data_IF_341877117132
#
_entry.id   IF_341877117132
#
_cell.length_a   1.000
_cell.length_b   1.000
_cell.length_c   1.000
_cell.angle_alpha   90.00
_cell.angle_beta   90.00
_cell.angle_gamma   90.00
#
_symmetry.space_group_name_H-M   'P 1'
#
loop_
_entity.id
_entity.type
_entity.pdbx_description
1 polymer ?
#
# COMPACT_ATOMS: atom_id res chain seq x y z
N UNK A 1 -65.69 -2.29 -35.32
CA UNK A 1 -64.18 -2.49 -34.65
C UNK A 1 -64.64 -2.35 -33.26
N UNK A 2 -64.52 -3.80 -32.66
CA UNK A 2 -65.28 -3.47 -30.87
C UNK A 2 -63.73 -3.37 -30.51
N UNK A 3 -63.22 -2.56 -29.28
CA UNK A 3 -61.96 -2.20 -28.81
C UNK A 3 -62.00 -3.15 -27.57
N UNK A 4 -61.10 -4.00 -26.90
CA UNK A 4 -61.11 -4.66 -26.08
C UNK A 4 -61.01 -3.73 -24.69
N UNK A 5 -61.49 -4.03 -23.87
CA UNK A 5 -61.43 -2.82 -22.39
C UNK A 5 -60.50 -3.50 -21.84
N UNK A 6 -59.47 -3.23 -20.88
CA UNK A 6 -58.92 -3.71 -20.26
C UNK A 6 -59.53 -4.51 -18.92
N UNK A 7 -59.27 -5.76 -18.93
CA UNK A 7 -59.04 -6.22 -17.56
C UNK A 7 -59.31 -5.83 -16.40
N UNK A 8 -59.65 -5.97 -15.54
CA UNK A 8 -59.49 -5.04 -14.08
C UNK A 8 -58.79 -5.35 -13.49
N UNK A 9 -58.06 -6.56 -13.36
CA UNK A 9 -56.41 -7.05 -13.20
C UNK A 9 -55.29 -5.91 -13.67
N UNK A 10 -55.74 -5.67 -14.96
CA UNK A 10 -54.48 -4.96 -15.89
C UNK A 10 -54.86 -3.56 -15.99
N UNK A 11 -55.53 -2.85 -15.30
CA UNK A 11 -56.00 -1.69 -14.52
C UNK A 11 -55.39 -1.92 -13.43
N UNK A 12 -55.59 -2.47 -12.41
CA UNK A 12 -55.00 -2.55 -11.18
C UNK A 12 -53.36 -2.37 -11.23
N UNK A 13 -52.76 -3.05 -12.07
CA UNK A 13 -51.18 -3.59 -12.30
C UNK A 13 -50.93 -2.46 -12.93
N UNK A 14 -51.33 -1.38 -13.68
CA UNK A 14 -51.48 -0.36 -14.46
C UNK A 14 -51.25 0.78 -13.42
N UNK A 15 -52.57 0.61 -12.74
CA UNK A 15 -52.51 1.40 -11.53
C UNK A 15 -51.17 1.78 -10.72
N UNK A 16 -50.97 0.48 -9.67
CA UNK A 16 -49.63 0.26 -8.80
C UNK A 16 -48.59 0.74 -9.89
N UNK A 17 -48.06 -0.05 -10.75
CA UNK A 17 -46.84 0.18 -11.50
C UNK A 17 -46.60 2.09 -11.75
N UNK A 18 -47.59 2.63 -11.98
CA UNK A 18 -47.59 3.85 -11.92
C UNK A 18 -47.61 4.73 -10.69
N UNK A 19 -48.06 4.05 -9.62
CA UNK A 19 -47.95 4.97 -8.16
C UNK A 19 -46.40 4.71 -7.77
N UNK A 20 -45.60 3.13 -8.54
CA UNK A 20 -44.60 2.93 -7.68
C UNK A 20 -43.70 3.93 -8.64
N UNK A 21 -43.80 4.34 -9.70
CA UNK A 21 -42.91 4.96 -10.50
C UNK A 21 -42.96 6.44 -10.13
N UNK A 22 -44.48 7.13 -9.74
CA UNK A 22 -44.17 8.34 -8.91
C UNK A 22 -43.56 8.48 -7.46
N UNK A 23 -43.84 7.53 -6.70
CA UNK A 23 -42.72 7.39 -6.07
C UNK A 23 -41.21 7.06 -5.71
N UNK A 24 -40.78 6.20 -6.66
CA UNK A 24 -39.15 6.42 -6.87
C UNK A 24 -38.26 7.89 -7.47
N UNK A 25 -39.79 8.55 -8.68
CA UNK A 25 -39.28 10.10 -8.71
C UNK A 25 -39.21 11.05 -8.03
N UNK A 26 -40.17 10.63 -7.24
CA UNK A 26 -40.23 12.08 -6.13
C UNK A 26 -39.16 11.53 -5.29
N UNK A 27 -39.15 10.32 -4.66
CA UNK A 27 -37.69 9.85 -3.52
C UNK A 27 -36.41 10.35 -4.71
N UNK A 28 -35.83 10.26 -5.36
CA UNK A 28 -35.03 10.99 -6.62
C UNK A 28 -34.84 12.12 -6.27
N UNK A 29 -35.94 12.73 -6.20
CA UNK A 29 -35.97 14.61 -6.51
C UNK A 29 -35.50 14.45 -4.78
N UNK A 30 -36.18 13.99 -3.89
CA UNK A 30 -35.90 14.62 -2.64
C UNK A 30 -34.36 14.38 -2.09
N UNK A 31 -33.74 12.57 -2.47
CA UNK A 31 -32.25 12.98 -1.91
C UNK A 31 -31.50 13.41 -2.83
N UNK A 32 -31.60 14.32 -3.97
CA UNK A 32 -31.01 15.64 -4.75
C UNK A 32 -31.12 16.57 -4.14
N UNK A 33 -32.07 16.84 -3.42
CA UNK A 33 -32.07 18.20 -2.92
C UNK A 33 -31.09 18.18 -1.67
N UNK A 34 -31.60 17.18 -1.01
CA UNK A 34 -30.28 16.88 0.14
C UNK A 34 -29.42 17.12 0.18
N UNK A 35 -28.61 16.16 -0.74
CA UNK A 35 -27.05 16.40 -1.64
C UNK A 35 -27.20 17.69 -2.13
N UNK A 36 -27.78 18.52 -2.66
CA UNK A 36 -27.21 19.47 -3.04
C UNK A 36 -27.27 20.82 -2.06
N UNK A 37 -28.03 20.29 -0.82
CA UNK A 37 -28.34 20.83 0.37
C UNK A 37 -26.79 20.50 1.40
N UNK A 38 -26.80 19.33 1.52
CA UNK A 38 -25.44 18.71 2.01
C UNK A 38 -24.15 19.81 1.28
N UNK A 39 -23.96 20.11 -0.11
CA UNK A 39 -22.85 20.24 -0.91
C UNK A 39 -23.13 21.75 -0.53
N UNK A 40 -23.42 22.48 -0.14
CA UNK A 40 -23.71 23.85 -0.34
C UNK A 40 -23.42 24.40 1.43
N UNK A 41 -23.54 23.34 2.70
CA UNK A 41 -22.93 23.29 3.69
C UNK A 41 -22.16 23.44 3.97
N UNK A 42 -21.11 23.31 3.16
CA UNK A 42 -19.56 22.82 3.41
C UNK A 42 -19.21 24.27 3.38
N UNK A 43 -18.26 24.79 4.72
CA UNK A 43 -17.72 26.04 4.95
C UNK A 43 -16.60 26.96 3.81
N UNK A 44 -16.51 27.48 3.05
CA UNK A 44 -15.67 27.83 1.80
C UNK A 44 -14.03 28.08 2.06
N UNK A 45 -13.72 27.80 3.70
CA UNK A 45 -12.33 27.86 3.92
C UNK A 45 -11.56 26.62 3.66
N UNK A 46 -12.39 25.13 3.90
CA UNK A 46 -11.98 23.90 3.27
C UNK A 46 -12.98 23.62 2.05
N UNK A 47 -13.42 24.34 0.97
CA UNK A 47 -14.26 24.43 -0.23
C UNK A 47 -12.86 23.91 -0.87
N UNK A 48 -11.32 24.03 -0.95
CA UNK A 48 -10.09 23.77 -1.44
C UNK A 48 -10.03 21.91 -1.40
N UNK A 49 -9.66 21.79 -0.21
CA UNK A 49 -9.82 20.82 0.42
C UNK A 49 -10.59 19.63 0.33
N UNK A 50 -11.95 20.47 0.20
CA UNK A 50 -13.14 19.04 -0.15
C UNK A 50 -13.32 18.95 -2.00
N UNK A 51 -13.04 19.77 -2.63
CA UNK A 51 -12.98 19.72 -3.88
C UNK A 51 -12.07 18.75 -4.21
N UNK A 52 -10.33 18.64 -3.82
CA UNK A 52 -9.44 18.45 -4.42
C UNK A 52 -9.27 16.92 -3.33
N UNK A 53 -9.66 16.84 -2.32
CA UNK A 53 -9.35 15.78 -1.74
C UNK A 53 -10.45 14.92 -0.86
N UNK A 54 -11.61 15.31 -1.18
CA UNK A 54 -13.42 14.87 -0.93
C UNK A 54 -13.10 13.99 1.00
N UNK A 55 -12.55 15.13 1.35
CA UNK A 55 -12.58 14.38 3.00
C UNK A 55 -13.78 14.78 3.52
N UNK A 56 -15.24 14.80 3.36
CA UNK A 56 -16.07 14.39 3.65
C UNK A 56 -16.89 12.25 3.25
N UNK A 57 -15.65 12.19 2.12
CA UNK A 57 -15.80 10.87 2.23
C UNK A 57 -15.25 9.89 3.10
N UNK A 58 -14.41 10.52 3.90
CA UNK A 58 -13.86 9.68 4.91
C UNK A 58 -14.36 9.39 5.78
N UNK A 59 -15.93 9.82 5.96
CA UNK A 59 -16.74 9.91 6.87
C UNK A 59 -17.95 8.68 7.00
N UNK A 60 -17.43 7.18 6.87
CA UNK A 60 -18.08 6.57 6.36
C UNK A 60 -18.36 5.62 7.87
N UNK A 61 -19.17 4.43 8.08
CA UNK A 61 -19.43 3.79 9.21
C UNK A 61 -18.56 2.80 9.01
N UNK A 62 -17.58 2.46 9.72
CA UNK A 62 -16.78 1.17 10.42
C UNK A 62 -17.27 0.54 11.31
N UNK A 63 -17.68 -0.88 10.32
CA UNK A 63 -18.15 -1.79 11.43
C UNK A 63 -16.78 -2.05 12.23
N UNK A 64 -17.46 -2.46 13.85
CA UNK A 64 -16.86 -2.81 15.06
C UNK A 64 -15.76 -3.61 14.65
N UNK A 65 -16.15 -4.83 14.11
CA UNK A 65 -14.28 -5.60 14.13
C UNK A 65 -13.49 -5.43 13.19
N UNK A 66 -13.56 -4.05 12.21
CA UNK A 66 -12.26 -3.50 11.64
C UNK A 66 -11.86 -2.38 12.45
N UNK A 67 -12.47 -2.24 14.07
CA UNK A 67 -11.51 -1.92 14.73
C UNK A 67 -10.14 -2.51 15.89
N UNK A 68 -10.12 -3.69 15.99
CA UNK A 68 -9.38 -4.29 16.05
C UNK A 68 -7.79 -3.95 15.41
N UNK A 69 -6.93 -4.47 16.37
CA UNK A 69 -5.19 -4.27 15.78
C UNK A 69 -5.25 -4.80 14.58
N UNK A 70 -5.56 -6.15 14.47
CA UNK A 70 -5.42 -6.93 12.95
C UNK A 70 -6.19 -6.23 12.00
N UNK A 71 -6.98 -5.22 12.19
CA UNK A 71 -7.05 -4.25 11.10
C UNK A 71 -6.34 -2.87 10.66
N UNK A 72 -5.64 -2.68 11.92
CA UNK A 72 -4.41 -1.11 12.06
C UNK A 72 -3.57 -1.87 11.21
N UNK A 73 -2.84 -3.23 11.41
CA UNK A 73 -1.42 -3.37 10.51
C UNK A 73 -0.91 -2.82 9.42
N UNK A 74 -2.02 -2.70 8.49
CA UNK A 74 -1.56 -2.26 7.12
C UNK A 74 -1.39 -0.83 7.39
N UNK A 75 -2.23 0.05 7.94
CA UNK A 75 -1.78 1.65 8.31
C UNK A 75 -0.33 1.71 9.03
N UNK A 76 -0.11 0.59 10.08
CA UNK A 76 1.02 0.45 11.15
C UNK A 76 2.45 0.38 9.71
N UNK A 77 2.19 -0.83 9.20
CA UNK A 77 3.40 -0.91 7.41
C UNK A 77 3.25 0.12 6.95
N UNK A 78 2.02 0.68 6.50
CA UNK A 78 2.18 2.67 5.88
C UNK A 78 2.87 3.70 6.63
N UNK A 79 2.74 3.58 7.96
CA UNK A 79 3.78 4.40 8.07
C UNK A 79 4.70 4.18 8.35
N UNK A 80 5.10 2.70 9.10
CA UNK A 80 6.96 2.19 8.66
C UNK A 80 7.42 2.36 7.37
N UNK A 81 7.05 2.74 6.23
CA UNK A 81 7.45 2.80 4.94
C UNK A 81 7.73 3.99 4.94
N UNK A 82 6.75 4.97 5.54
CA UNK A 82 7.11 6.48 5.12
C UNK A 82 8.17 6.85 5.92
N UNK A 83 8.81 6.09 7.56
CA UNK A 83 9.96 6.25 8.70
C UNK A 83 10.86 5.81 7.59
N UNK A 84 10.65 4.55 6.80
CA UNK A 84 12.12 4.14 6.23
C UNK A 84 12.38 5.21 5.07
N UNK A 85 11.39 5.56 4.04
CA UNK A 85 11.50 6.07 3.11
C UNK A 85 12.47 7.80 3.17
N UNK A 86 11.87 8.34 4.77
CA UNK A 86 12.63 9.58 5.13
C UNK A 86 14.28 9.17 5.96
N UNK A 87 13.93 7.92 6.82
CA UNK A 87 15.32 7.92 6.96
C UNK A 87 16.08 7.14 6.32
N UNK A 88 16.17 6.84 4.94
CA UNK A 88 16.62 6.44 3.92
C UNK A 88 17.24 7.73 3.09
N UNK A 89 16.35 8.48 2.88
CA UNK A 89 16.60 9.80 2.02
C UNK A 89 18.26 10.24 2.46
N UNK A 90 17.58 10.76 4.17
CA UNK A 90 18.63 11.16 4.56
C UNK A 90 20.34 10.00 5.03
N UNK A 91 20.36 9.25 4.86
CA UNK A 91 21.46 8.19 5.02
C UNK A 91 21.90 8.16 3.85
N UNK A 92 21.26 8.22 2.77
CA UNK A 92 20.98 8.15 1.07
C UNK A 92 22.08 9.25 1.00
N UNK A 93 22.04 10.95 1.61
CA UNK A 93 22.63 12.03 1.25
C UNK A 93 24.85 11.69 1.60
N UNK A 94 24.67 10.69 2.87
CA UNK A 94 25.99 10.73 3.10
C UNK A 94 26.79 9.26 2.37
N UNK A 95 26.25 8.23 1.92
CA UNK A 95 26.37 7.19 1.08
C UNK A 95 27.44 6.92 0.01
N UNK A 96 28.29 6.87 -0.32
CA UNK A 96 28.89 6.53 -1.87
C UNK A 96 28.74 4.68 -2.05
N UNK A 97 28.07 4.77 -3.37
CA UNK A 97 27.59 3.44 -3.59
C UNK A 97 28.94 2.99 -4.38
N UNK A 98 29.95 3.86 -4.30
CA UNK A 98 31.23 3.47 -5.35
C UNK A 98 31.97 2.07 -4.34
N UNK A 99 32.35 0.83 -4.70
CA UNK A 99 33.08 -0.49 -4.07
C UNK A 99 33.92 0.19 -2.83
N UNK A 100 35.12 0.79 -3.34
CA UNK A 100 35.98 1.46 -2.88
C UNK A 100 36.19 2.35 -2.07
N UNK A 101 35.01 3.07 -1.52
CA UNK A 101 34.46 3.77 -0.15
C UNK A 101 33.07 4.03 -0.18
N UNK A 102 32.39 2.76 -0.15
CA UNK A 102 31.31 2.47 0.12
C UNK A 102 31.35 2.08 2.01
N UNK A 103 31.96 1.33 2.65
CA UNK A 103 32.53 0.98 3.59
C UNK A 103 32.87 2.05 4.40
N UNK A 104 33.86 3.01 3.94
CA UNK A 104 34.28 4.53 4.44
C UNK A 104 33.50 5.76 4.78
N UNK A 105 32.06 5.55 4.10
CA UNK A 105 30.46 6.12 3.69
C UNK A 105 29.88 5.82 5.10
N UNK A 106 29.64 4.86 5.46
CA UNK A 106 29.10 4.30 6.23
C UNK A 106 30.18 4.70 7.85
N UNK A 107 31.81 4.65 8.04
CA UNK A 107 31.88 5.02 8.93
C UNK A 107 32.11 6.46 9.00
N UNK A 108 32.15 7.07 8.30
CA UNK A 108 31.89 8.55 8.28
C UNK A 108 30.83 8.83 9.03
N UNK A 109 29.07 8.00 8.45
CA UNK A 109 27.74 8.36 8.99
C UNK A 109 27.97 7.89 10.39
N UNK A 110 28.67 6.79 11.00
CA UNK A 110 28.54 6.45 12.50
C UNK A 110 29.65 6.98 13.09
N UNK A 111 30.55 7.71 12.61
CA UNK A 111 31.68 8.41 13.45
C UNK A 111 31.56 10.06 13.40
N UNK A 112 31.15 10.40 12.11
CA UNK A 112 31.45 11.98 12.01
C UNK A 112 30.15 12.78 11.93
N UNK A 113 28.89 11.84 11.26
CA UNK A 113 27.64 12.92 11.25
C UNK A 113 26.99 12.89 12.42
N UNK A 114 26.16 14.24 13.12
CA UNK A 114 25.77 14.09 14.62
C UNK A 114 24.20 13.32 13.98
N UNK A 115 24.69 12.00 15.29
CA UNK A 115 23.31 11.47 15.00
C UNK A 115 23.38 10.53 13.90
N UNK A 116 24.06 10.25 13.76
CA UNK A 116 24.26 9.61 12.06
C UNK A 116 24.26 7.79 13.05
N UNK A 117 24.45 7.68 13.18
CA UNK A 117 24.61 6.36 14.48
C UNK A 117 23.04 5.70 15.13
N UNK A 118 22.08 6.86 15.45
CA UNK A 118 21.10 6.50 15.57
C UNK A 118 20.07 6.45 14.83
N UNK A 119 20.25 7.55 13.77
CA UNK A 119 19.54 7.27 12.08
C UNK A 119 19.76 6.02 12.15
N UNK A 120 20.95 5.12 11.59
CA UNK A 120 20.93 4.62 11.27
C UNK A 120 20.52 3.18 11.57
N UNK A 121 20.70 3.24 13.04
CA UNK A 121 19.76 2.21 13.92
C UNK A 121 18.60 1.94 14.08
N UNK A 122 18.32 3.27 13.81
CA UNK A 122 16.35 3.65 13.63
C UNK A 122 16.17 2.95 12.20
N UNK A 123 16.86 3.18 11.15
CA UNK A 123 16.51 3.04 9.77
C UNK A 123 16.28 1.38 9.76
N UNK A 124 17.79 0.49 10.43
CA UNK A 124 17.40 -0.77 10.48
C UNK A 124 16.39 -1.39 11.16
N UNK A 125 16.46 -1.10 12.69
CA UNK A 125 15.10 -1.60 13.64
C UNK A 125 13.42 -1.37 12.93
N UNK A 126 13.59 -0.28 12.39
CA UNK A 126 12.22 0.03 11.49
C UNK A 126 12.37 -1.14 10.39
N UNK A 127 13.12 -1.39 9.35
CA UNK A 127 12.96 -2.14 8.36
C UNK A 127 12.62 -3.74 8.91
N UNK A 128 13.23 -4.48 9.98
CA UNK A 128 12.90 -5.72 10.77
C UNK A 128 11.55 -5.36 11.17
N UNK A 129 11.01 -4.07 12.01
CA UNK A 129 9.64 -4.20 12.26
C UNK A 129 8.76 -3.90 10.89
N UNK A 130 8.90 -3.74 10.36
CA UNK A 130 8.15 -3.02 8.87
C UNK A 130 7.79 -4.44 8.23
N UNK A 131 9.12 -5.21 8.20
CA UNK A 131 9.12 -6.72 7.28
C UNK A 131 7.72 -7.77 8.15
N UNK A 132 8.31 -7.77 9.69
CA UNK A 132 7.30 -8.31 10.65
C UNK A 132 5.72 -8.21 10.27
N UNK A 133 5.66 -6.72 10.56
CA UNK A 133 4.50 -6.16 10.44
C UNK A 133 3.66 -6.50 8.93
N UNK A 134 4.59 -6.15 7.81
CA UNK A 134 4.07 -7.01 6.98
C UNK A 134 3.30 -7.91 6.76
N UNK A 135 4.19 -9.21 7.14
CA UNK A 135 4.04 -10.45 7.32
C UNK A 135 3.37 -10.87 7.99
N UNK A 136 2.80 -10.22 8.76
CA UNK A 136 1.54 -10.19 9.66
C UNK A 136 0.38 -9.95 9.02
N UNK A 137 0.18 -8.64 8.46
CA UNK A 137 -0.80 -8.28 8.05
C UNK A 137 -0.83 -8.86 6.57
N UNK A 138 -0.08 -9.18 5.87
CA UNK A 138 -0.22 -10.28 4.45
C UNK A 138 -0.82 -11.87 5.13
N UNK A 139 -0.32 -12.03 5.85
CA UNK A 139 -0.97 -13.21 6.78
C UNK A 139 -3.11 -13.08 7.10
N UNK A 140 -3.08 -12.24 7.58
CA UNK A 140 -4.85 -11.76 8.14
C UNK A 140 -5.24 -11.39 6.91
N UNK A 141 -4.73 -11.21 5.89
CA UNK A 141 -5.62 -10.75 5.05
C UNK A 141 -5.77 -12.25 3.89
N UNK A 142 -4.91 -12.77 3.73
CA UNK A 142 -4.90 -14.34 3.42
C UNK A 142 -5.83 -15.28 4.06
N UNK A 143 -5.59 -15.31 5.37
CA UNK A 143 -6.66 -16.47 6.55
C UNK A 143 -8.44 -15.46 6.55
N UNK A 144 -8.19 -14.57 6.37
CA UNK A 144 -9.63 -13.76 6.52
C UNK A 144 -10.33 -13.40 4.97
N UNK A 145 -9.51 -13.98 3.77
CA UNK A 145 -9.98 -13.84 2.88
C UNK A 145 -10.36 -12.83 1.68
N UNK A 146 -9.76 -11.92 2.59
CA UNK A 146 -10.14 -10.46 2.08
C UNK A 146 -9.42 -10.04 0.74
N UNK A 147 -8.42 -10.71 0.30
CA UNK A 147 -7.84 -10.69 -1.12
C UNK A 147 -9.11 -11.07 -2.06
N UNK A 148 -9.95 -11.60 -1.82
CA UNK A 148 -11.30 -12.03 -2.81
C UNK A 148 -11.82 -10.43 -3.52
N UNK A 149 -12.32 -11.14 -4.56
CA UNK A 149 -12.89 -10.17 -5.39
C UNK A 149 -13.56 -9.03 -4.89
N UNK A 150 -14.25 -7.65 -4.72
CA UNK A 150 -13.31 -6.92 -6.09
C UNK A 150 -11.96 -6.66 -5.60
N UNK A 151 -11.25 -7.20 -4.32
CA UNK A 151 -9.88 -6.25 -4.32
C UNK A 151 -8.87 -7.23 -4.73
N UNK A 152 -8.94 -8.09 -5.85
CA UNK A 152 -8.04 -8.49 -6.42
C UNK A 152 -6.29 -7.87 -6.97
N UNK A 153 -6.49 -6.48 -7.16
CA UNK A 153 -5.94 -5.35 -7.63
C UNK A 153 -5.37 -5.01 -6.05
N UNK A 154 -5.24 -4.62 -5.41
CA UNK A 154 -4.78 -4.60 -3.96
C UNK A 154 -4.27 -5.48 -3.46
N UNK A 155 -4.56 -6.72 -3.50
CA UNK A 155 -3.44 -7.54 -3.16
C UNK A 155 -2.91 -7.99 -4.02
N UNK A 156 -2.84 -7.92 -5.27
CA UNK A 156 -1.48 -7.68 -6.32
C UNK A 156 -0.47 -6.90 -6.18
N UNK A 157 -1.08 -5.56 -5.41
CA UNK A 157 0.03 -4.62 -4.93
C UNK A 157 0.70 -5.13 -3.56
N UNK A 158 -0.03 -5.34 -2.70
CA UNK A 158 0.65 -5.97 -1.48
C UNK A 158 1.55 -6.91 -1.82
N UNK A 159 1.37 -7.90 -2.65
CA UNK A 159 2.63 -9.12 -2.89
C UNK A 159 3.69 -8.65 -3.71
N UNK A 160 3.49 -7.61 -4.48
CA UNK A 160 4.88 -6.82 -5.22
C UNK A 160 5.29 -5.69 -3.89
N UNK A 161 4.50 -5.42 -3.36
CA UNK A 161 5.43 -4.69 -1.71
C UNK A 161 5.67 -5.46 -0.82
N UNK A 162 5.36 -6.58 -0.52
CA UNK A 162 6.12 -7.49 -0.21
C UNK A 162 7.29 -8.22 -0.51
N UNK A 163 7.01 -8.46 -1.82
CA UNK A 163 8.94 -8.84 -3.00
C UNK A 163 9.24 -7.92 -3.27
N UNK A 164 9.57 -6.59 -2.93
CA UNK A 164 10.15 -5.51 -2.85
C UNK A 164 11.06 -5.28 -1.81
N UNK A 165 9.78 -5.12 -0.60
CA UNK A 165 10.47 -5.33 0.72
C UNK A 165 11.70 -6.28 1.18
N UNK A 166 11.09 -7.16 1.04
CA UNK A 166 12.14 -8.67 1.13
C UNK A 166 13.23 -8.50 0.42
N UNK A 167 13.53 -8.45 -0.84
CA UNK A 167 14.70 -8.03 -1.44
C UNK A 167 15.66 -6.32 -1.04
N UNK A 168 14.63 -5.46 -1.14
CA UNK A 168 15.21 -4.29 -0.11
C UNK A 168 15.91 -4.43 0.82
N UNK A 169 15.33 -4.56 1.64
CA UNK A 169 15.68 -5.24 3.15
C UNK A 169 16.45 -6.52 3.51
N UNK A 170 16.66 -7.50 2.62
CA UNK A 170 17.64 -8.51 2.66
C UNK A 170 18.95 -8.25 1.82
N UNK A 171 18.32 -8.49 0.72
CA UNK A 171 19.03 -8.13 -0.37
C UNK A 171 19.90 -7.00 -0.91
N UNK A 172 19.12 -6.19 -1.13
CA UNK A 172 20.30 -4.21 -1.11
C UNK A 172 20.55 -4.33 -0.09
N UNK A 173 19.79 -3.80 1.19
CA UNK A 173 20.51 -3.34 2.37
C UNK A 173 21.42 -3.85 3.05
N UNK A 174 21.80 -5.65 2.91
CA UNK A 174 22.86 -5.87 3.47
C UNK A 174 24.40 -5.71 2.95
N UNK A 175 23.93 -5.72 1.57
CA UNK A 175 25.40 -5.22 0.59
C UNK A 175 25.75 -4.19 0.24
N UNK A 176 24.95 -3.14 0.42
CA UNK A 176 25.47 -1.71 0.79
C UNK A 176 26.48 -1.74 2.11
N UNK A 177 26.59 -2.18 2.71
CA UNK A 177 27.46 -2.09 4.10
C UNK A 177 28.99 -2.01 3.40
N UNK A 178 29.32 -3.27 2.40
CA UNK A 178 30.35 -3.34 1.91
C UNK A 178 31.52 -4.40 3.14
N UNK A 179 30.60 -4.41 3.81
CA UNK A 179 31.72 -6.01 4.60
C UNK A 179 31.74 -6.65 4.79
N UNK A 180 32.23 -7.49 5.63
CA UNK A 180 32.84 -9.02 4.99
C UNK A 180 31.22 -9.87 5.38
N UNK A 181 30.33 -9.08 6.37
CA UNK A 181 28.80 -9.98 5.86
C UNK A 181 28.37 -9.57 4.62
N UNK A 182 27.73 -8.62 4.09
CA UNK A 182 28.33 -8.18 2.92
C UNK A 182 28.08 -8.79 1.75
N UNK A 183 29.58 -9.45 1.62
CA UNK A 183 30.71 -10.44 1.06
C UNK A 183 29.79 -11.88 0.59
N UNK A 184 29.67 -11.85 1.99
CA UNK A 184 29.21 -13.79 1.74
C UNK A 184 27.52 -13.35 1.88
N UNK A 185 26.85 -12.80 2.59
CA UNK A 185 25.76 -12.46 1.85
C UNK A 185 25.03 -12.39 0.22
N UNK A 186 26.07 -11.83 -0.46
CA UNK A 186 26.15 -12.01 -1.95
C UNK A 186 26.62 -12.98 -2.43
N UNK A 187 27.79 -13.83 -1.97
CA UNK A 187 28.17 -14.98 -1.95
C UNK A 187 26.86 -15.77 -2.14
N UNK A 188 26.14 -15.90 -1.24
CA UNK A 188 25.31 -16.64 -0.81
C UNK A 188 23.98 -16.74 -1.84
N UNK A 189 23.67 -15.47 -2.21
CA UNK A 189 22.45 -14.56 -3.34
C UNK A 189 22.90 -15.00 -4.67
N UNK A 190 24.00 -15.00 -4.85
CA UNK A 190 24.45 -15.89 -6.56
C UNK A 190 24.78 -17.14 -5.97
N UNK A 191 25.19 -18.24 -4.93
CA UNK A 191 24.45 -19.30 -5.36
C UNK A 191 23.33 -19.48 -5.01
N UNK A 192 22.25 -19.05 -4.61
CA UNK A 192 20.55 -18.84 -4.84
C UNK A 192 20.18 -19.28 -6.23
N UNK A 193 20.73 -17.95 -6.84
CA UNK A 193 20.14 -17.94 -7.93
C UNK A 193 20.88 -19.00 -9.06
N UNK A 194 21.82 -19.88 -8.49
CA UNK A 194 22.10 -20.85 -9.38
C UNK A 194 21.62 -21.90 -9.53
N UNK A 195 20.61 -22.05 -8.66
CA UNK A 195 19.38 -22.80 -8.19
C UNK A 195 18.69 -22.95 -9.43
N UNK A 196 18.06 -21.81 -10.12
CA UNK A 196 17.31 -21.13 -11.05
C UNK A 196 17.73 -21.78 -12.39
N UNK A 197 18.58 -22.18 -12.12
CA UNK A 197 19.43 -22.91 -13.60
C UNK A 197 19.93 -21.70 -14.37
N UNK A 198 19.28 -21.63 -16.04
CA UNK A 198 19.62 -20.99 -17.01
C UNK A 198 18.77 -19.45 -16.60
N UNK A 199 18.28 -19.40 -15.97
CA UNK A 199 17.44 -18.11 -15.59
C UNK A 199 18.75 -17.31 -14.64
N UNK A 200 18.82 -17.97 -13.72
CA UNK A 200 19.78 -17.71 -12.44
C UNK A 200 21.18 -17.39 -13.23
N UNK A 201 21.90 -18.09 -14.04
CA UNK A 201 22.97 -18.05 -14.59
C UNK A 201 22.86 -16.51 -15.62
N UNK A 202 21.56 -16.16 -16.43
CA UNK A 202 21.65 -14.70 -16.84
C UNK A 202 21.47 -14.06 -16.33
N UNK A 203 20.71 -13.59 -14.97
CA UNK A 203 20.73 -12.73 -14.07
C UNK A 203 22.23 -12.69 -13.38
N UNK A 204 22.70 -13.55 -12.76
CA UNK A 204 24.18 -13.51 -11.96
C UNK A 204 24.94 -13.04 -13.36
N UNK A 205 25.00 -13.35 -14.06
CA UNK A 205 26.28 -12.40 -15.74
C UNK A 205 25.85 -10.98 -15.41
N UNK A 206 25.20 -10.52 -15.50
CA UNK A 206 24.65 -9.21 -15.77
C UNK A 206 25.50 -8.00 -14.58
N UNK A 207 26.16 -8.75 -13.39
CA UNK A 207 26.44 -7.85 -12.20
C UNK A 207 28.16 -8.23 -12.11
N UNK A 208 28.25 -8.50 -12.66
CA UNK A 208 29.74 -8.97 -12.41
C UNK A 208 30.72 -7.75 -12.22
N UNK A 209 30.96 -7.58 -10.77
CA UNK A 209 31.90 -6.77 -10.00
C UNK A 209 32.91 -7.70 -10.45
N UNK A 210 33.99 -7.62 -10.49
CA UNK A 210 35.50 -8.44 -10.35
C UNK A 210 35.42 -8.80 -8.66
N UNK A 211 35.32 -9.78 -7.92
CA UNK A 211 35.93 -9.78 -6.75
C UNK A 211 37.61 -10.13 -6.81
N UNK A 212 38.40 -9.52 -7.19
CA UNK A 212 39.70 -9.51 -7.25
C UNK A 212 40.53 -9.54 -5.84
#
# INVERSE_FOLDING_TARGET
MRRSVPSFADRRIGEERNSEMGYLRQKKILNRGELERSESAVPSRVGFLERWFKISRLSYPVPPHARMLPYTLGGITFVGFLLLFVSGLILGQFYNPAPESAYESIKYVVKEVPGGTFLRAFHYWTAQAVVFVLLLHMLRVFVTGAYKAPRLFTWYFGVVLLATTLLGSYFSGTVLKWDQESFEALAHYREGLRFLGPIGEFIGSVEAVPLN
#
